data_IF_317392320696
#
_entry.id   IF_317392320696
#
_cell.length_a   1.000
_cell.length_b   1.000
_cell.length_c   1.000
_cell.angle_alpha   90.00
_cell.angle_beta   90.00
_cell.angle_gamma   90.00
#
_symmetry.space_group_name_H-M   'P 1'
#
loop_
_entity.id
_entity.type
_entity.pdbx_description
1 polymer ?
#
# COMPACT_ATOMS: atom_id res chain seq x y z
N UNK A 1 -8.22 -8.15 -41.22
CA UNK A 1 -8.12 -9.06 -40.84
C UNK A 1 -7.03 -9.11 -39.26
N UNK A 2 -8.07 -8.99 -38.21
CA UNK A 2 -7.66 -8.94 -36.66
C UNK A 2 -6.79 -10.09 -36.73
N UNK A 3 -5.24 -9.15 -36.05
CA UNK A 3 -4.15 -10.41 -35.94
C UNK A 3 -4.69 -10.85 -34.45
N UNK A 4 -4.64 -11.84 -34.42
CA UNK A 4 -4.51 -13.00 -33.06
C UNK A 4 -3.90 -12.06 -31.70
N UNK A 5 -4.61 -12.11 -30.79
CA UNK A 5 -3.93 -11.35 -29.29
C UNK A 5 -2.92 -12.08 -29.04
N UNK A 6 -2.24 -12.19 -29.18
CA UNK A 6 -0.79 -12.88 -28.23
C UNK A 6 -1.46 -13.93 -26.83
N UNK A 7 -1.44 -15.00 -26.89
CA UNK A 7 -1.61 -15.13 -25.14
C UNK A 7 -0.77 -14.75 -24.31
N UNK A 8 -1.29 -14.76 -23.48
CA UNK A 8 -0.56 -14.11 -22.25
C UNK A 8 1.01 -15.38 -21.60
N UNK A 9 1.94 -14.72 -21.30
CA UNK A 9 2.75 -16.12 -20.92
C UNK A 9 2.14 -16.05 -19.86
N UNK A 10 2.66 -17.98 -19.22
CA UNK A 10 2.09 -18.60 -17.97
C UNK A 10 2.35 -17.47 -16.76
N UNK A 11 3.32 -16.23 -16.55
CA UNK A 11 3.70 -15.71 -16.21
C UNK A 11 2.73 -14.50 -15.64
N UNK A 12 2.77 -13.78 -16.84
CA UNK A 12 1.85 -13.09 -17.04
C UNK A 12 0.49 -13.36 -16.27
N UNK A 13 -0.20 -14.52 -16.89
CA UNK A 13 -1.33 -15.51 -16.13
C UNK A 13 -1.67 -15.06 -14.69
N UNK A 14 -0.69 -15.93 -13.98
CA UNK A 14 0.38 -16.05 -12.27
C UNK A 14 -0.10 -14.69 -11.65
N UNK A 15 0.36 -13.43 -12.43
CA UNK A 15 0.75 -12.03 -12.18
C UNK A 15 -0.84 -11.34 -12.16
N UNK A 16 -1.35 -11.48 -13.17
CA UNK A 16 -3.08 -11.09 -12.69
C UNK A 16 -3.47 -12.21 -12.10
N UNK A 17 -3.68 -13.04 -11.61
CA UNK A 17 -4.16 -13.74 -10.72
C UNK A 17 -4.23 -13.01 -9.32
N UNK A 18 -2.47 -13.16 -8.81
CA UNK A 18 -1.97 -12.37 -7.81
C UNK A 18 -2.92 -11.19 -7.89
N UNK A 19 -2.88 -10.11 -8.80
CA UNK A 19 -3.08 -9.03 -8.73
C UNK A 19 -4.42 -8.88 -8.27
N UNK A 20 -5.66 -9.75 -9.18
CA UNK A 20 -7.11 -9.86 -8.34
C UNK A 20 -6.77 -10.21 -6.99
N UNK A 21 -5.81 -11.34 -6.14
CA UNK A 21 -6.15 -11.28 -4.61
C UNK A 21 -6.28 -10.20 -4.22
N UNK A 22 -4.76 -9.45 -4.37
CA UNK A 22 -4.78 -8.55 -3.87
C UNK A 22 -5.81 -7.28 -4.19
N UNK A 23 -6.53 -7.23 -5.15
CA UNK A 23 -7.90 -6.59 -5.39
C UNK A 23 -8.84 -7.02 -4.46
N UNK A 24 -8.98 -8.03 -3.99
CA UNK A 24 -9.90 -8.34 -3.22
C UNK A 24 -9.49 -7.93 -1.93
N UNK A 25 -7.92 -8.41 -1.62
CA UNK A 25 -7.54 -7.49 -0.34
C UNK A 25 -7.46 -5.77 0.25
N UNK A 26 -7.58 -5.69 -1.28
CA UNK A 26 -7.57 -4.03 -1.16
C UNK A 26 -8.67 -3.48 -0.79
N UNK A 27 -10.41 -4.21 -0.64
CA UNK A 27 -11.54 -3.81 -0.30
C UNK A 27 -11.66 -4.20 0.74
N UNK A 28 -11.43 -5.37 1.33
CA UNK A 28 -11.94 -6.61 2.49
C UNK A 28 -10.76 -6.56 3.80
N UNK A 29 -9.19 -6.27 3.07
CA UNK A 29 -7.99 -6.70 4.32
C UNK A 29 -7.43 -5.48 4.78
N UNK A 30 -7.02 -5.95 6.15
CA UNK A 30 -5.88 -4.77 6.75
C UNK A 30 -5.18 -4.38 5.95
N UNK A 31 -4.97 -2.60 6.48
CA UNK A 31 -4.27 -1.95 5.72
C UNK A 31 -2.87 -2.20 5.30
N UNK A 32 -2.49 -2.55 6.45
CA UNK A 32 -0.95 -3.24 6.47
C UNK A 32 -0.96 -4.24 5.83
N UNK A 33 -1.57 -5.28 5.42
CA UNK A 33 -1.30 -6.21 4.24
C UNK A 33 -1.74 -5.81 3.39
N UNK A 34 -2.52 -5.14 2.82
CA UNK A 34 -2.92 -4.46 1.41
C UNK A 34 -1.29 -4.04 0.91
N UNK A 35 -1.00 -3.15 1.69
CA UNK A 35 0.48 -2.18 1.19
C UNK A 35 1.55 -3.23 1.52
N UNK A 36 1.23 -4.25 2.15
CA UNK A 36 2.85 -5.40 1.82
C UNK A 36 2.35 -5.95 0.55
N UNK A 37 1.55 -6.59 0.37
CA UNK A 37 0.61 -6.94 -1.05
C UNK A 37 1.29 -6.43 -2.64
N UNK A 38 1.00 -4.88 -2.22
CA UNK A 38 1.20 -4.21 -3.17
C UNK A 38 2.54 -3.76 -3.32
N UNK A 39 3.92 -4.04 -2.38
CA UNK A 39 4.95 -4.04 -2.11
C UNK A 39 5.30 -4.91 -2.95
N UNK A 40 5.02 -6.25 -2.81
CA UNK A 40 5.47 -7.49 -3.43
C UNK A 40 5.50 -7.77 -4.70
N UNK A 41 3.90 -7.08 -5.04
CA UNK A 41 3.45 -7.16 -6.46
C UNK A 41 4.39 -6.04 -7.46
N UNK A 42 4.83 -4.69 -7.02
CA UNK A 42 5.20 -3.92 -8.09
C UNK A 42 6.77 -4.25 -7.98
N UNK A 43 7.20 -5.40 -7.60
CA UNK A 43 8.74 -5.74 -7.62
C UNK A 43 8.96 -6.78 -9.26
N UNK A 44 7.53 -7.26 -9.39
CA UNK A 44 7.38 -8.47 -10.50
C UNK A 44 7.50 -7.57 -11.90
N UNK A 45 8.66 -8.56 -12.35
CA UNK A 45 8.77 -8.57 -13.79
C UNK A 45 7.45 -8.72 -14.49
N UNK A 46 7.57 -7.91 -15.73
CA UNK A 46 6.47 -8.17 -16.47
C UNK A 46 4.71 -8.37 -16.35
N UNK A 47 4.83 -7.62 -15.05
CA UNK A 47 3.10 -7.02 -14.09
C UNK A 47 2.64 -6.09 -15.32
N UNK A 48 1.47 -6.03 -15.20
CA UNK A 48 0.85 -5.66 -16.36
C UNK A 48 1.09 -4.01 -16.11
N UNK A 49 1.69 -2.87 -16.75
CA UNK A 49 2.10 -1.23 -16.62
C UNK A 49 0.98 -0.63 -15.90
N UNK A 50 -0.31 -1.08 -16.24
CA UNK A 50 -1.51 -0.35 -15.58
C UNK A 50 -2.12 -0.92 -13.85
N UNK A 51 -1.60 -2.71 -13.80
CA UNK A 51 -1.87 -2.46 -12.56
C UNK A 51 -0.36 -2.05 -11.50
N UNK A 52 0.73 -2.04 -12.00
CA UNK A 52 1.74 -1.15 -11.42
C UNK A 52 1.52 0.01 -11.01
N UNK A 53 0.84 0.76 -11.83
CA UNK A 53 0.19 2.02 -11.63
C UNK A 53 0.05 2.33 -10.23
N UNK A 54 -1.51 1.36 -10.14
CA UNK A 54 -2.38 1.02 -8.92
C UNK A 54 -1.50 1.42 -7.87
N UNK A 55 -0.77 0.12 -8.04
CA UNK A 55 0.17 -0.64 -6.74
C UNK A 55 1.04 0.54 -6.37
N UNK A 56 1.80 1.35 -7.24
CA UNK A 56 2.67 2.74 -6.85
C UNK A 56 1.79 3.64 -6.43
N UNK A 57 0.77 4.23 -7.30
CA UNK A 57 -0.03 5.09 -6.40
C UNK A 57 -0.58 4.49 -4.75
N UNK A 58 -0.80 3.42 -4.73
CA UNK A 58 -1.62 2.94 -3.45
C UNK A 58 -0.07 3.19 -2.36
N UNK A 59 1.19 2.31 -2.65
CA UNK A 59 2.37 2.76 -2.41
C UNK A 59 2.84 4.46 -2.09
N UNK A 60 2.28 5.42 -2.58
CA UNK A 60 2.52 6.74 -3.23
C UNK A 60 2.23 7.68 -1.77
N UNK A 61 0.98 6.84 -1.05
CA UNK A 61 0.49 7.00 0.39
C UNK A 61 1.38 7.10 1.73
N UNK A 62 2.43 6.31 1.44
CA UNK A 62 3.18 6.32 2.19
C UNK A 62 4.43 6.97 2.71
N UNK A 63 4.52 7.54 4.03
CA UNK A 63 5.54 8.50 4.68
C UNK A 63 6.83 7.92 4.09
N UNK A 64 8.06 9.13 3.98
CA UNK A 64 9.60 8.42 3.25
C UNK A 64 9.31 8.07 1.89
N UNK A 65 8.91 7.13 1.52
CA UNK A 65 8.77 6.24 0.27
C UNK A 65 7.91 6.98 -0.70
N UNK A 66 6.88 7.30 0.07
CA UNK A 66 5.74 7.70 -0.97
C UNK A 66 6.13 8.95 -2.42
N UNK A 67 6.92 9.86 -2.81
CA UNK A 67 7.89 10.41 -3.30
C UNK A 67 8.33 9.23 -4.75
N UNK A 68 9.09 8.26 -4.50
CA UNK A 68 9.78 7.32 -5.13
C UNK A 68 8.58 6.73 -5.93
N UNK A 69 7.28 5.63 -5.02
CA UNK A 69 6.58 5.82 -5.80
C UNK A 69 5.61 6.36 -6.52
N UNK A 70 5.34 7.71 -6.05
CA UNK A 70 4.35 8.74 -6.88
C UNK A 70 5.41 8.63 -8.38
N UNK A 71 6.71 8.87 -8.50
CA UNK A 71 7.54 9.57 -9.22
C UNK A 71 7.90 7.92 -10.67
N UNK A 72 7.70 6.78 -9.97
CA UNK A 72 7.61 5.49 -10.63
C UNK A 72 6.49 4.95 -11.55
N UNK A 73 5.12 6.15 -10.80
CA UNK A 73 3.80 5.88 -11.52
C UNK A 73 3.37 6.78 -12.76
N UNK A 74 4.20 8.17 -12.38
CA UNK A 74 4.27 8.72 -13.75
C UNK A 74 4.96 8.43 -14.64
N UNK A 75 6.13 8.27 -14.05
CA UNK A 75 7.21 7.25 -14.95
C UNK A 75 6.39 5.98 -16.10
N UNK A 76 5.45 5.23 -15.86
CA UNK A 76 4.78 4.51 -15.88
C UNK A 76 3.33 4.76 -16.72
N UNK A 77 2.67 5.55 -16.64
CA UNK A 77 1.79 6.37 -16.99
C UNK A 77 2.21 7.22 -18.44
N UNK A 78 3.56 7.54 -18.35
CA UNK A 78 4.19 8.68 -19.19
C UNK A 78 4.82 7.64 -20.44
N UNK A 79 5.32 6.61 -19.90
CA UNK A 79 5.47 5.70 -20.87
C UNK A 79 4.33 4.49 -22.05
N UNK A 80 3.17 4.80 -21.03
CA UNK A 80 1.57 4.35 -21.44
C UNK A 80 1.27 5.06 -22.72
N UNK A 81 1.21 6.48 -21.85
CA UNK A 81 0.52 7.52 -23.03
C UNK A 81 1.20 6.86 -24.43
N UNK A 82 2.28 6.89 -24.47
CA UNK A 82 3.63 6.67 -26.19
C UNK A 82 2.72 5.99 -26.96
N UNK A 83 1.77 4.58 -26.11
CA UNK A 83 1.01 3.36 -26.92
C UNK A 83 -0.40 3.43 -26.69
N UNK A 84 -0.90 4.57 -26.05
CA UNK A 84 -2.26 4.47 -25.58
C UNK A 84 -2.60 5.87 -25.10
N UNK A 85 -3.06 7.13 -25.89
CA UNK A 85 -3.09 8.51 -25.67
C UNK A 85 -4.83 8.32 -25.23
N UNK A 86 -5.76 7.76 -24.61
CA UNK A 86 -6.39 7.79 -24.14
C UNK A 86 -6.69 8.83 -22.92
N UNK A 87 -8.07 9.25 -22.83
CA UNK A 87 -8.85 10.30 -21.48
C UNK A 87 -8.40 9.84 -20.85
N UNK A 88 -8.18 8.06 -20.44
CA UNK A 88 -7.97 7.82 -18.90
C UNK A 88 -6.91 8.16 -18.54
N UNK A 89 -5.68 7.66 -19.22
CA UNK A 89 -4.44 7.52 -19.09
C UNK A 89 -3.84 9.20 -18.63
N UNK A 90 -4.68 10.34 -19.57
CA UNK A 90 -4.20 11.79 -19.38
C UNK A 90 -4.95 11.78 -18.09
N UNK A 91 -6.22 11.65 -17.88
CA UNK A 91 -6.16 12.09 -16.43
C UNK A 91 -5.49 11.41 -14.97
N UNK A 92 -5.23 10.48 -15.51
CA UNK A 92 -4.50 9.66 -13.86
C UNK A 92 -3.05 10.08 -14.13
N UNK A 93 -2.31 10.54 -15.31
CA UNK A 93 -1.18 11.01 -15.98
C UNK A 93 -1.61 12.69 -15.07
N UNK A 94 -2.32 13.32 -15.14
CA UNK A 94 -2.32 14.54 -14.15
C UNK A 94 -2.35 14.31 -12.79
N UNK A 95 -3.16 13.57 -12.17
CA UNK A 95 -3.16 12.99 -11.14
C UNK A 95 -2.13 12.77 -10.33
N UNK A 96 -1.82 11.87 -11.41
CA UNK A 96 0.28 10.91 -10.14
C UNK A 96 0.86 12.59 -10.30
N UNK A 97 0.69 13.44 -11.34
CA UNK A 97 1.71 14.56 -11.20
C UNK A 97 1.45 15.38 -10.04
N UNK A 98 0.27 15.61 -9.85
CA UNK A 98 -0.17 16.32 -8.71
C UNK A 98 0.29 15.83 -7.30
N UNK A 99 0.07 14.16 -7.07
CA UNK A 99 0.26 13.75 -6.17
C UNK A 99 2.07 13.31 -5.89
N UNK A 100 2.80 13.23 -6.96
CA UNK A 100 4.26 13.47 -7.08
C UNK A 100 4.80 14.69 -6.56
N UNK A 101 4.23 15.93 -7.10
CA UNK A 101 4.76 17.25 -6.38
C UNK A 101 4.40 17.65 -4.90
N UNK A 102 2.91 17.11 -4.62
CA UNK A 102 2.96 17.40 -3.39
C UNK A 102 3.67 16.69 -2.30
N UNK A 103 3.66 15.06 -2.55
CA UNK A 103 5.05 14.13 -1.93
C UNK A 103 6.32 14.93 -1.87
N UNK A 104 6.73 15.39 -2.83
CA UNK A 104 7.80 16.14 -3.45
C UNK A 104 8.13 17.39 -2.09
N UNK A 105 6.97 18.11 -2.03
CA UNK A 105 6.66 19.35 -1.26
C UNK A 105 7.01 18.77 0.36
N UNK A 106 6.50 17.80 0.68
CA UNK A 106 6.00 17.20 2.50
C UNK A 106 7.73 16.68 2.62
N UNK A 107 8.27 15.71 1.42
CA UNK A 107 9.39 15.33 1.83
C UNK A 107 10.07 16.05 1.97
N UNK A 108 10.79 17.11 0.71
CA UNK A 108 11.72 18.75 1.21
C UNK A 108 11.50 19.09 2.16
N UNK A 109 10.65 19.20 2.60
CA UNK A 109 10.09 19.81 4.26
C UNK A 109 10.80 18.70 5.45
N UNK A 110 10.33 17.46 5.11
CA UNK A 110 11.02 16.13 6.31
C UNK A 110 12.28 16.65 6.32
N UNK A 111 12.97 16.45 4.44
CA UNK A 111 14.31 16.54 4.94
C UNK A 111 15.21 17.22 5.41
N UNK A 112 14.65 18.72 5.08
CA UNK A 112 15.54 19.78 5.86
C UNK A 112 15.18 19.53 7.65
N UNK A 113 14.01 18.86 8.52
CA UNK A 113 13.60 18.83 9.64
C UNK A 113 15.01 17.88 9.94
N UNK A 114 14.88 16.67 9.17
CA UNK A 114 15.56 15.61 9.19
C UNK A 114 17.04 15.52 9.66
N UNK A 115 17.75 16.39 8.28
CA UNK A 115 18.99 16.54 8.68
C UNK A 115 19.15 17.88 9.72
N UNK A 116 18.58 18.30 9.99
CA UNK A 116 18.91 18.96 12.16
C UNK A 116 19.00 18.42 12.91
N UNK A 117 18.24 17.32 12.77
CA UNK A 117 18.03 16.24 14.33
C UNK A 117 19.61 15.04 14.29
N UNK A 118 19.68 14.89 16.01
CA UNK A 118 20.66 14.11 16.62
C UNK A 118 20.04 12.63 15.48
N UNK A 119 21.39 11.76 15.44
CA UNK A 119 21.17 10.34 15.27
C UNK A 119 20.13 8.94 16.20
N UNK A 120 19.96 9.39 17.38
CA UNK A 120 18.90 9.28 18.21
C UNK A 120 17.84 9.40 17.96
N UNK A 121 17.50 10.58 17.75
CA UNK A 121 16.22 11.23 17.58
C UNK A 121 15.83 11.10 16.05
N UNK A 122 16.48 11.25 15.14
CA UNK A 122 16.01 10.59 13.82
C UNK A 122 15.45 9.24 13.71
N UNK A 123 15.61 8.12 14.03
CA UNK A 123 15.11 6.73 13.84
C UNK A 123 13.99 7.21 14.58
N UNK A 124 13.69 7.71 16.18
CA UNK A 124 12.74 7.01 16.73
C UNK A 124 11.42 7.91 15.73
N UNK A 125 11.96 9.33 15.34
CA UNK A 125 10.97 10.50 14.85
C UNK A 125 10.37 9.47 13.57
N UNK A 126 11.34 8.56 12.64
CA UNK A 126 10.87 7.94 11.54
C UNK A 126 9.96 7.00 11.98
N UNK A 127 10.11 6.07 13.20
CA UNK A 127 9.55 5.04 13.29
C UNK A 127 8.26 5.62 14.27
N UNK A 128 8.10 6.37 14.24
CA UNK A 128 6.94 7.44 15.41
C UNK A 128 6.24 8.14 13.68
N UNK A 129 6.37 8.42 13.22
CA UNK A 129 5.77 9.39 11.76
C UNK A 129 5.08 7.60 11.20
N UNK A 130 5.86 6.87 10.91
CA UNK A 130 5.55 5.45 10.39
C UNK A 130 4.23 4.55 11.54
N UNK A 131 4.08 4.77 12.59
CA UNK A 131 3.57 4.27 13.68
C UNK A 131 2.25 5.07 12.87
N UNK A 132 2.57 6.78 13.66
CA UNK A 132 0.85 7.65 13.29
C UNK A 132 0.22 7.44 12.01
N UNK A 133 0.98 7.00 11.07
CA UNK A 133 0.15 6.88 9.97
C UNK A 133 -0.41 5.76 9.64
N UNK A 134 -0.30 4.40 10.13
CA UNK A 134 -1.16 3.47 10.22
C UNK A 134 -2.04 3.49 11.13
N UNK A 135 -1.76 3.42 12.42
CA UNK A 135 -3.13 4.14 13.27
C UNK A 135 -3.46 5.17 12.88
N UNK A 136 -3.41 6.19 11.96
CA UNK A 136 -4.37 6.32 11.22
C UNK A 136 -5.11 6.16 10.16
N UNK A 137 -4.44 5.18 9.38
CA UNK A 137 -5.24 3.98 8.63
C UNK A 137 -6.27 3.14 8.78
N UNK A 138 -5.88 2.86 9.97
CA UNK A 138 -7.00 1.59 10.82
C UNK A 138 -8.31 2.48 11.21
N UNK A 139 -8.09 3.75 11.42
CA UNK A 139 -9.20 4.40 12.20
C UNK A 139 -9.80 4.52 10.94
N UNK A 140 -9.85 5.24 9.54
CA UNK A 140 -10.25 5.18 8.46
C UNK A 140 -11.10 4.00 7.92
N UNK A 141 -11.12 2.77 8.30
CA UNK A 141 -11.66 1.73 8.20
C UNK A 141 -12.51 1.85 8.25
N UNK A 142 -13.95 1.62 7.32
CA UNK A 142 -15.06 1.55 8.05
C UNK A 142 -14.83 0.15 9.01
N UNK A 143 -15.30 0.36 10.23
CA UNK A 143 -15.72 -0.91 11.48
C UNK A 143 -16.47 -1.78 10.60
N UNK A 144 -16.33 -2.70 10.37
CA UNK A 144 -16.74 -3.70 10.12
C UNK A 144 -18.02 -4.35 10.88
N UNK A 145 -19.25 -3.57 11.60
CA UNK A 145 -20.45 -3.49 11.90
C UNK A 145 -20.74 -4.63 11.66
N UNK A 146 -20.47 -6.06 11.71
CA UNK A 146 -21.54 -6.80 11.28
C UNK A 146 -22.81 -6.25 11.82
N UNK A 147 -23.93 -6.73 10.63
CA UNK A 147 -25.49 -6.82 10.78
C UNK A 147 -25.21 -8.29 11.22
N UNK A 148 -25.45 -8.13 12.85
CA UNK A 148 -25.27 -9.14 13.85
C UNK A 148 -27.20 -9.09 13.52
N UNK A 149 -26.97 -9.99 13.07
CA UNK A 149 -28.81 -10.85 12.75
C UNK A 149 -29.11 -11.57 13.96
N UNK A 150 -29.58 -10.77 15.11
CA UNK A 150 -30.53 -11.24 16.33
C UNK A 150 -31.73 -11.36 15.20
N UNK A 151 -31.74 -13.11 15.41
CA UNK A 151 -33.00 -13.97 16.33
C UNK A 151 -32.10 -15.65 15.59
N UNK A 152 -32.21 -16.49 16.71
CA UNK A 152 -33.12 -17.01 16.92
C UNK A 152 -31.97 -18.64 18.22
N UNK A 153 -33.26 -18.40 18.85
CA UNK A 153 -32.39 -19.08 20.50
C UNK A 153 -32.36 -20.55 19.99
N UNK A 154 -31.33 -21.41 20.37
CA UNK A 154 -32.11 -22.40 21.84
C UNK A 154 -30.68 -23.39 21.73
N UNK A 155 -30.37 -23.40 23.57
CA UNK A 155 -29.49 -24.44 23.88
C UNK A 155 -28.39 -24.12 24.60
N UNK A 156 -28.33 -23.78 26.11
CA UNK A 156 -27.02 -24.12 27.22
C UNK A 156 -26.60 -24.76 27.19
N UNK A 157 -25.05 -24.69 27.23
CA UNK A 157 -23.97 -25.05 28.34
C UNK A 157 -23.21 -24.35 28.81
N UNK A 158 -22.58 -23.98 29.73
CA UNK A 158 -22.09 -23.49 31.05
C UNK A 158 -20.21 -23.91 30.71
N UNK A 159 -19.40 -23.02 30.84
CA UNK A 159 -17.73 -22.93 30.80
C UNK A 159 -16.97 -23.33 29.36
N UNK A 160 -15.90 -22.24 28.94
CA UNK A 160 -15.15 -21.65 30.51
C UNK A 160 -14.75 -20.16 29.79
N UNK A 161 -14.35 -19.18 30.63
CA UNK A 161 -13.73 -18.07 30.74
C UNK A 161 -12.04 -18.49 30.09
N UNK A 162 -11.58 -18.22 29.12
CA UNK A 162 -10.14 -17.77 28.72
C UNK A 162 -10.00 -16.72 28.20
N UNK A 163 -9.65 -15.56 28.69
CA UNK A 163 -8.95 -14.55 28.52
C UNK A 163 -7.96 -14.85 27.91
N UNK A 164 -7.47 -14.62 26.63
CA UNK A 164 -6.49 -14.69 25.74
C UNK A 164 -6.54 -13.90 24.72
N UNK A 165 -5.87 -12.84 25.61
CA UNK A 165 -6.08 -11.15 24.62
C UNK A 165 -4.83 -10.82 24.84
N UNK A 166 -3.44 -11.60 25.18
CA UNK A 166 -1.93 -10.93 25.16
C UNK A 166 -1.39 -10.72 23.71
N UNK A 167 -1.36 -11.35 22.66
CA UNK A 167 -0.55 -11.77 21.53
C UNK A 167 -0.89 -10.63 20.37
N UNK A 168 -1.80 -9.66 20.04
CA UNK A 168 -2.29 -9.12 18.88
C UNK A 168 -0.95 -8.33 18.60
N UNK A 169 -0.83 -7.36 19.93
CA UNK A 169 -0.08 -6.07 19.56
C UNK A 169 1.58 -6.50 19.34
N UNK A 170 1.96 -7.88 19.84
CA UNK A 170 3.39 -8.31 19.37
C UNK A 170 3.42 -8.36 17.80
N UNK A 171 2.74 -9.30 17.33
CA UNK A 171 2.52 -10.00 16.29
C UNK A 171 2.02 -8.16 14.86
N UNK A 172 1.53 -7.08 15.89
CA UNK A 172 1.07 -6.31 14.22
C UNK A 172 2.61 -5.31 14.48
N UNK A 173 3.19 -4.77 15.37
CA UNK A 173 4.38 -4.50 15.84
C UNK A 173 5.56 -5.34 14.84
N UNK A 174 5.61 -6.47 14.89
CA UNK A 174 6.40 -7.19 13.82
C UNK A 174 5.85 -7.04 12.32
N UNK A 175 4.81 -7.08 11.97
CA UNK A 175 4.36 -6.39 10.67
C UNK A 175 4.39 -5.24 9.96
N UNK A 176 4.78 -4.39 10.89
CA UNK A 176 4.76 -3.22 10.51
C UNK A 176 6.36 -2.65 10.41
N UNK A 177 7.37 -3.44 10.67
CA UNK A 177 8.52 -3.45 10.77
C UNK A 177 9.44 -3.42 9.29
N UNK A 178 8.72 -4.74 7.95
CA UNK A 178 9.32 -4.82 6.89
C UNK A 178 9.09 -3.20 6.30
N UNK A 179 8.03 -2.23 6.32
CA UNK A 179 7.56 -1.69 5.21
C UNK A 179 8.45 0.02 6.19
N UNK A 180 8.67 -0.37 7.84
CA UNK A 180 9.66 0.83 8.58
C UNK A 180 10.89 0.47 7.75
N UNK A 181 10.85 -0.77 7.99
CA UNK A 181 12.70 -0.94 7.34
C UNK A 181 13.25 0.03 5.65
N UNK A 182 12.14 -0.31 5.14
CA UNK A 182 12.62 0.08 3.31
C UNK A 182 12.50 2.11 3.68
N UNK A 183 11.60 2.72 4.73
CA UNK A 183 11.35 3.92 4.77
C UNK A 183 12.73 4.38 5.76
N UNK A 184 13.53 3.74 6.35
CA UNK A 184 14.73 3.86 7.05
C UNK A 184 15.71 3.68 6.33
N UNK A 185 16.03 2.33 4.99
CA UNK A 185 16.81 2.93 4.17
C UNK A 185 16.91 3.64 3.40
N UNK A 186 15.99 3.79 2.62
CA UNK A 186 15.48 4.67 2.03
C UNK A 186 16.55 6.29 2.59
N UNK A 187 16.08 6.32 4.15
CA UNK A 187 16.39 7.87 4.65
C UNK A 187 17.96 7.88 4.43
N UNK A 188 18.67 6.62 4.38
CA UNK A 188 19.95 6.10 4.94
C UNK A 188 20.91 6.20 3.43
N UNK A 189 19.81 6.11 2.44
CA UNK A 189 20.84 6.02 0.66
C UNK A 189 20.99 7.58 0.01
#
# INVERSE_FOLDING_TARGET
MKTPVPMPTARQAELYDRYKQYIHLERDGPPIEVLKAAKALVKEEDLNPYHAVHLHMKLAAIPEIGLHHATEGVRTLTQLRKTDDSKSIMMELQEATRIMKERGTVEKAWLKKHSTMTSELKEATVRKRYFDYFSDLEKDQPSHKGKETEEQDLSTVKKARTTDSGSEKGDKEKEMEDLYEDARAFLAS
#
